data_IF_929587085355
#
_entry.id   IF_929587085355
#
_cell.length_a   1.000
_cell.length_b   1.000
_cell.length_c   1.000
_cell.angle_alpha   90.00
_cell.angle_beta   90.00
_cell.angle_gamma   90.00
#
_symmetry.space_group_name_H-M   'P 1'
#
loop_
_entity.id
_entity.type
_entity.pdbx_description
1 polymer ?
#
# COMPACT_ATOMS: atom_id res chain seq x y z
N UNK A 1 -23.67 6.24 6.35
CA UNK A 1 -22.28 5.83 5.79
C UNK A 1 -22.47 4.20 6.90
N UNK A 2 -22.42 3.00 5.94
CA UNK A 2 -22.64 1.72 6.03
C UNK A 2 -21.61 1.27 7.47
N UNK A 3 -21.94 0.46 7.97
CA UNK A 3 -21.32 -0.28 9.52
C UNK A 3 -20.29 -1.05 9.02
N UNK A 4 -19.44 -1.36 8.19
CA UNK A 4 -19.64 -2.16 6.99
C UNK A 4 -18.00 -2.48 7.20
N UNK A 5 -17.03 -1.73 7.13
CA UNK A 5 -16.08 -1.88 6.80
C UNK A 5 -14.88 -1.09 8.46
N UNK A 6 -15.56 -0.54 9.06
CA UNK A 6 -15.00 -1.15 10.67
C UNK A 6 -15.60 -2.26 11.18
N UNK A 7 -16.51 -2.73 11.04
CA UNK A 7 -16.42 -4.52 11.31
C UNK A 7 -15.25 -5.31 11.03
N UNK A 8 -14.72 -4.94 9.67
CA UNK A 8 -13.58 -6.40 9.41
C UNK A 8 -12.64 -6.47 10.07
N UNK A 9 -11.51 -5.00 11.05
CA UNK A 9 -10.53 -5.41 11.79
C UNK A 9 -11.19 -5.64 13.03
N UNK A 10 -12.35 -5.04 13.33
CA UNK A 10 -12.93 -5.94 14.59
C UNK A 10 -13.58 -7.53 15.02
N UNK A 11 -13.88 -7.48 13.58
CA UNK A 11 -13.97 -9.55 13.58
C UNK A 11 -12.61 -10.15 13.53
N UNK A 12 -11.95 -9.73 12.84
CA UNK A 12 -10.66 -10.60 12.40
C UNK A 12 -9.68 -9.89 13.98
N UNK A 13 -9.89 -9.40 14.53
CA UNK A 13 -9.49 -9.16 16.22
C UNK A 13 -10.16 -9.81 17.41
N UNK A 14 -11.48 -9.47 17.01
CA UNK A 14 -12.61 -10.77 18.03
C UNK A 14 -11.90 -12.65 17.76
N UNK A 15 -11.29 -13.12 16.91
CA UNK A 15 -10.68 -14.27 16.67
C UNK A 15 -9.24 -14.35 17.60
N UNK A 16 -8.55 -13.28 17.32
CA UNK A 16 -7.09 -12.91 18.12
C UNK A 16 -7.23 -11.69 18.22
N UNK A 17 -6.72 -11.06 19.77
CA UNK A 17 -7.08 -9.80 19.97
C UNK A 17 -5.69 -9.23 19.54
N UNK A 18 -4.30 -10.07 19.25
CA UNK A 18 -3.13 -9.00 19.04
C UNK A 18 -2.71 -9.76 17.47
N UNK A 19 -3.47 -9.41 16.61
CA UNK A 19 -3.26 -9.69 15.38
C UNK A 19 -2.70 -8.45 14.46
N UNK A 20 -1.34 -8.16 13.55
CA UNK A 20 -1.59 -7.39 12.78
C UNK A 20 -2.55 -7.22 11.04
N UNK A 21 -3.27 -6.19 11.39
CA UNK A 21 -4.22 -6.13 9.79
C UNK A 21 -3.93 -5.01 8.81
N UNK A 22 -3.88 -6.05 7.85
CA UNK A 22 -3.46 -5.10 6.44
C UNK A 22 -4.50 -5.27 5.63
N UNK A 23 -4.93 -4.19 5.16
CA UNK A 23 -5.89 -4.10 3.79
C UNK A 23 -4.93 -3.54 2.66
N UNK A 24 -5.64 -4.80 1.72
CA UNK A 24 -4.95 -4.27 -0.23
C UNK A 24 -5.99 -3.47 -0.86
N UNK A 25 -5.31 -2.09 -0.98
CA UNK A 25 -6.30 -1.53 -2.22
C UNK A 25 -6.27 -1.56 -3.41
N UNK A 26 -4.80 -1.95 -3.81
CA UNK A 26 -4.33 -2.29 -5.01
C UNK A 26 -4.75 -1.40 -6.04
N UNK A 27 -4.02 -0.43 -5.87
CA UNK A 27 -3.52 0.61 -6.71
C UNK A 27 -3.21 0.76 -8.63
N UNK A 28 -3.15 -0.34 -8.73
CA UNK A 28 -2.74 -0.77 -9.82
C UNK A 28 -4.14 -1.34 -10.84
N UNK A 29 -5.05 -0.92 -10.15
CA UNK A 29 -6.85 -1.05 -10.92
C UNK A 29 -7.29 0.22 -10.90
N UNK A 30 -6.53 1.14 -9.64
CA UNK A 30 -7.09 2.67 -9.96
C UNK A 30 -6.31 3.35 -11.10
N UNK A 31 -5.14 2.91 -10.97
CA UNK A 31 -4.21 4.28 -11.67
C UNK A 31 -2.89 3.10 -12.82
N UNK A 32 -2.81 3.65 -13.82
CA UNK A 32 -1.94 2.35 -14.95
C UNK A 32 -0.67 3.44 -14.42
N UNK A 33 0.51 2.24 -14.99
CA UNK A 33 1.71 2.56 -14.29
C UNK A 33 2.24 3.91 -14.81
N UNK A 34 3.27 4.28 -14.12
CA UNK A 34 3.69 5.38 -13.93
C UNK A 34 3.50 6.75 -14.02
N UNK A 35 2.07 6.92 -13.94
CA UNK A 35 1.24 7.91 -14.05
C UNK A 35 0.15 8.76 -12.97
N UNK A 36 0.84 8.64 -11.77
CA UNK A 36 0.42 9.14 -10.35
C UNK A 36 0.72 10.50 -10.82
N UNK A 37 1.89 11.16 -11.62
CA UNK A 37 2.05 12.55 -11.78
C UNK A 37 1.55 13.24 -12.52
N UNK A 38 0.51 12.30 -13.58
CA UNK A 38 -0.26 12.62 -15.03
C UNK A 38 -1.52 13.59 -14.36
N UNK A 39 -2.16 14.49 -15.16
CA UNK A 39 -3.02 15.22 -14.69
C UNK A 39 -4.25 14.87 -16.01
N UNK A 40 -4.62 13.92 -16.36
CA UNK A 40 -6.06 13.48 -16.71
C UNK A 40 -7.08 13.12 -16.29
N UNK A 41 -8.51 13.85 -16.40
CA UNK A 41 -9.44 12.97 -15.53
C UNK A 41 -9.06 11.80 -15.29
N UNK A 42 -9.01 10.76 -15.85
CA UNK A 42 -9.08 9.30 -15.31
C UNK A 42 -7.85 9.22 -14.40
N UNK A 43 -6.91 9.95 -14.73
CA UNK A 43 -6.19 9.39 -13.77
C UNK A 43 -6.02 10.24 -11.78
N UNK A 44 -7.06 11.73 -12.56
CA UNK A 44 -7.17 12.63 -11.28
C UNK A 44 -8.49 11.52 -10.26
N UNK A 45 -9.46 10.91 -11.34
CA UNK A 45 -9.95 10.00 -10.27
C UNK A 45 -9.70 8.86 -9.79
N UNK A 46 -8.81 7.88 -10.44
CA UNK A 46 -7.98 6.91 -9.83
C UNK A 46 -7.53 7.21 -8.22
N UNK A 47 -6.98 8.57 -8.60
CA UNK A 47 -5.95 9.47 -7.39
C UNK A 47 -7.22 9.53 -6.25
N UNK A 48 -8.35 10.16 -6.48
CA UNK A 48 -9.77 9.94 -5.67
C UNK A 48 -9.88 8.68 -5.05
N UNK A 49 -9.79 8.22 -6.05
CA UNK A 49 -10.83 6.53 -5.40
C UNK A 49 -9.76 5.73 -4.24
N UNK A 50 -8.24 6.25 -4.88
CA UNK A 50 -7.24 5.83 -3.76
C UNK A 50 -7.25 6.77 -2.63
N UNK A 51 -7.50 7.87 -2.38
CA UNK A 51 -7.51 8.48 -1.45
C UNK A 51 -8.88 8.28 -0.25
N UNK A 52 -10.05 7.76 -0.97
CA UNK A 52 -11.16 7.22 -0.77
C UNK A 52 -11.21 5.89 0.09
N UNK A 53 -10.20 5.19 -0.42
CA UNK A 53 -10.02 3.72 0.37
C UNK A 53 -9.11 3.99 1.40
N UNK A 54 -8.04 4.96 1.25
CA UNK A 54 -7.09 4.95 2.31
C UNK A 54 -7.49 5.47 3.32
N UNK A 55 -7.87 6.77 3.09
CA UNK A 55 -9.19 6.81 4.29
C UNK A 55 -10.10 6.15 4.85
N UNK A 56 -10.89 5.34 4.22
CA UNK A 56 -11.13 4.50 4.70
C UNK A 56 -10.84 3.34 5.68
N UNK A 57 -9.49 3.00 5.45
CA UNK A 57 -8.64 1.90 6.03
C UNK A 57 -8.56 2.58 6.95
N UNK A 58 -7.94 3.82 6.74
CA UNK A 58 -7.48 4.20 8.07
C UNK A 58 -8.71 4.42 9.75
N UNK A 59 -10.02 4.66 8.80
CA UNK A 59 -10.84 4.45 9.91
C UNK A 59 -11.40 3.25 10.59
N UNK A 60 -10.84 2.09 10.16
CA UNK A 60 -10.74 0.84 10.75
C UNK A 60 -9.95 0.47 11.44
N UNK A 61 -9.07 1.38 12.07
CA UNK A 61 -8.12 1.04 13.10
C UNK A 61 -6.88 -0.17 12.63
N UNK A 62 -7.31 -0.54 11.28
CA UNK A 62 -5.85 -0.91 10.62
C UNK A 62 -4.44 -0.91 11.00
N UNK A 63 -3.57 -1.50 10.90
CA UNK A 63 -2.52 -1.50 10.94
C UNK A 63 -1.39 -1.07 10.14
N UNK A 64 -1.55 -1.43 8.61
CA UNK A 64 -1.14 -1.14 7.70
C UNK A 64 -2.18 -1.32 5.90
N UNK A 65 -1.84 0.17 5.25
CA UNK A 65 -2.60 -0.33 3.89
C UNK A 65 -1.20 -0.47 3.25
N UNK A 66 -1.58 -1.84 2.50
CA UNK A 66 -0.87 -2.55 1.58
C UNK A 66 -1.36 -2.03 0.09
N UNK A 67 -0.58 -1.94 -0.50
CA UNK A 67 -0.98 -0.99 -1.84
C UNK A 67 -0.83 -2.04 -3.14
N UNK A 68 -0.10 -2.81 -3.57
CA UNK A 68 -0.51 -3.85 -4.87
C UNK A 68 -0.26 -5.17 -4.14
N UNK A 69 -1.49 -6.25 -4.30
CA UNK A 69 -1.29 -8.05 -3.93
C UNK A 69 -0.12 -8.28 -4.28
N UNK A 70 0.41 -7.92 -5.66
CA UNK A 70 1.46 -8.35 -6.50
C UNK A 70 1.15 -9.42 -7.57
N UNK A 71 0.07 -9.32 -7.87
CA UNK A 71 -0.76 -10.36 -8.67
C UNK A 71 -1.01 -9.33 -9.87
N UNK A 72 -1.62 -8.42 -10.09
CA UNK A 72 -2.35 -7.70 -10.69
C UNK A 72 -0.62 -7.41 -11.84
N UNK A 73 -1.25 -6.33 -12.83
CA UNK A 73 -0.09 -6.38 -14.10
C UNK A 73 0.97 -5.48 -13.56
N UNK A 74 0.43 -4.65 -12.61
CA UNK A 74 0.96 -3.58 -11.73
C UNK A 74 1.62 -3.70 -10.74
N UNK A 75 3.11 -3.72 -10.10
CA UNK A 75 3.38 -3.67 -8.78
C UNK A 75 3.29 -2.29 -8.33
N UNK A 76 4.32 -1.71 -6.70
CA UNK A 76 4.30 -0.49 -5.68
C UNK A 76 5.28 -0.25 -6.60
N UNK A 77 5.12 1.31 -6.82
CA UNK A 77 5.50 2.67 -7.25
C UNK A 77 6.28 3.65 -6.20
N UNK A 78 7.36 3.85 -6.05
CA UNK A 78 7.36 5.29 -5.28
C UNK A 78 6.41 6.10 -5.22
N UNK A 79 5.58 6.57 -6.24
CA UNK A 79 4.87 7.55 -6.50
C UNK A 79 3.91 6.70 -5.68
N UNK A 80 3.29 5.83 -6.02
CA UNK A 80 1.92 5.28 -5.19
C UNK A 80 2.46 5.46 -3.74
N UNK A 81 3.81 4.85 -2.94
CA UNK A 81 4.12 5.20 -1.33
C UNK A 81 4.41 6.80 -1.13
N UNK A 82 4.64 7.53 -2.11
CA UNK A 82 4.87 9.21 -1.73
C UNK A 82 3.40 9.56 -1.59
N UNK A 83 2.70 9.37 -2.62
CA UNK A 83 1.14 9.71 -2.82
C UNK A 83 0.35 9.08 -1.73
N UNK A 84 0.46 8.18 -1.25
CA UNK A 84 -0.48 7.63 0.10
C UNK A 84 -0.09 8.01 1.38
N UNK A 85 1.14 8.20 1.55
CA UNK A 85 2.07 9.01 2.30
C UNK A 85 1.40 10.20 3.08
N UNK A 86 1.05 11.31 1.79
CA UNK A 86 0.76 12.56 2.00
C UNK A 86 -0.99 12.59 2.38
N UNK A 87 -1.66 11.14 1.95
CA UNK A 87 -2.92 10.83 2.67
C UNK A 87 -3.69 10.47 3.93
N UNK A 88 -2.56 9.49 4.59
CA UNK A 88 -3.15 8.32 5.41
C UNK A 88 -1.88 9.58 6.30
N UNK A 89 -2.66 9.56 8.09
CA UNK A 89 -1.60 9.93 9.07
C UNK A 89 -0.56 8.86 9.37
N UNK A 90 0.72 9.78 10.03
CA UNK A 90 1.88 9.05 10.45
C UNK A 90 1.82 7.98 11.23
N UNK A 91 0.72 7.49 11.75
CA UNK A 91 0.63 6.10 12.84
C UNK A 91 0.11 5.18 11.86
N UNK A 92 -0.38 4.94 10.65
CA UNK A 92 -0.82 4.52 9.71
C UNK A 92 0.36 4.11 8.72
N UNK A 93 0.39 2.66 8.54
CA UNK A 93 2.01 1.74 8.40
C UNK A 93 1.56 1.82 6.61
N UNK A 94 2.86 2.02 5.46
CA UNK A 94 2.71 1.61 4.47
C UNK A 94 3.49 -0.03 4.28
N UNK A 95 2.72 -0.71 3.34
CA UNK A 95 3.25 -2.27 2.94
C UNK A 95 3.19 -1.97 1.60
N UNK A 96 4.55 -1.78 0.55
CA UNK A 96 4.92 -2.07 -0.63
C UNK A 96 4.81 -3.33 -1.15
N UNK A 97 4.16 -3.84 -2.03
CA UNK A 97 4.47 -5.46 -2.80
C UNK A 97 4.40 -5.49 -4.15
N UNK A 98 4.87 -6.76 -4.84
CA UNK A 98 4.64 -6.43 -6.56
C UNK A 98 5.88 -5.70 -6.95
N UNK A 99 6.81 -6.56 -7.81
CA UNK A 99 8.09 -6.05 -8.41
C UNK A 99 9.03 -5.47 -7.54
N UNK A 100 9.55 -5.91 -6.32
CA UNK A 100 10.74 -5.36 -5.64
C UNK A 100 11.44 -6.59 -5.33
N UNK A 101 12.34 -6.58 -6.69
CA UNK A 101 13.22 -7.77 -6.57
C UNK A 101 14.88 -7.32 -6.12
N UNK A 102 15.14 -5.90 -6.11
CA UNK A 102 16.46 -5.51 -6.11
C UNK A 102 16.38 -4.59 -4.28
N UNK A 103 17.36 -4.59 -4.35
CA UNK A 103 17.97 -3.53 -2.80
C UNK A 103 17.68 -2.22 -3.04
N UNK A 104 17.75 -1.51 -4.46
CA UNK A 104 17.90 -0.27 -4.89
C UNK A 104 16.22 -0.13 -4.71
N UNK A 105 15.68 -1.01 -4.89
CA UNK A 105 14.00 -0.89 -4.84
C UNK A 105 13.44 -0.70 -3.78
N UNK A 106 13.40 -1.27 -2.60
CA UNK A 106 14.25 -1.48 -1.30
C UNK A 106 14.33 -0.18 -0.48
N UNK A 107 15.14 0.49 -1.11
CA UNK A 107 15.83 1.79 -0.15
C UNK A 107 15.02 2.85 -1.11
N UNK A 108 14.30 2.61 -1.80
CA UNK A 108 13.82 3.75 -2.68
C UNK A 108 12.20 3.99 -2.28
N UNK A 109 11.78 2.75 -2.20
CA UNK A 109 10.47 2.77 -1.37
C UNK A 109 10.17 2.75 0.40
N UNK A 110 11.52 2.69 0.86
CA UNK A 110 11.69 3.19 2.20
C UNK A 110 12.03 4.43 2.27
N UNK A 111 12.30 5.16 1.70
CA UNK A 111 12.94 6.47 1.48
C UNK A 111 11.53 7.15 0.92
N UNK A 112 10.82 6.71 0.56
CA UNK A 112 9.41 7.36 0.02
C UNK A 112 8.69 7.19 1.13
N UNK A 113 8.78 6.64 2.16
CA UNK A 113 7.87 6.12 3.34
C UNK A 113 7.27 4.80 3.52
N UNK A 114 7.87 3.47 2.28
CA UNK A 114 7.59 2.24 3.36
C UNK A 114 7.75 1.79 4.35
N UNK A 115 7.03 1.24 5.13
CA UNK A 115 7.25 0.61 6.19
C UNK A 115 7.77 -0.83 6.14
N UNK A 116 7.16 -1.60 5.09
CA UNK A 116 7.53 -3.21 4.68
C UNK A 116 7.45 -3.53 3.30
N UNK A 117 8.09 -4.68 2.92
CA UNK A 117 8.35 -4.54 1.90
C UNK A 117 7.70 -6.10 1.36
N UNK A 118 6.73 -6.43 0.67
CA UNK A 118 6.18 -7.87 0.05
C UNK A 118 7.28 -8.57 -0.55
N UNK A 119 8.16 -9.29 -0.53
CA UNK A 119 8.76 -9.69 -2.06
C UNK A 119 9.56 -11.05 -1.92
N UNK A 120 9.27 -12.25 -3.15
CA UNK A 120 9.84 -13.01 -2.78
C UNK A 120 11.24 -13.54 -3.27
N UNK A 121 11.94 -12.20 -2.87
CA UNK A 121 12.97 -12.82 -3.64
C UNK A 121 13.93 -11.69 -1.96
N UNK A 122 13.16 -11.84 -0.94
CA UNK A 122 14.00 -11.09 0.24
C UNK A 122 15.49 -11.63 0.64
N UNK A 123 15.93 -13.12 0.38
CA UNK A 123 16.97 -13.52 0.91
C UNK A 123 17.73 -13.01 -0.39
N UNK A 124 17.79 -13.24 -1.37
CA UNK A 124 18.82 -12.46 -2.55
C UNK A 124 18.82 -10.97 -2.19
N UNK A 125 17.57 -10.25 -2.31
CA UNK A 125 17.77 -8.70 -1.96
C UNK A 125 19.10 -8.63 -0.56
N UNK A 126 18.72 -9.30 0.45
CA UNK A 126 19.63 -8.82 1.84
C UNK A 126 21.10 -9.53 1.43
N UNK A 127 21.29 -10.72 0.78
CA UNK A 127 22.43 -11.05 0.17
C UNK A 127 23.18 -10.35 -0.66
N UNK A 128 22.32 -10.13 -1.32
CA UNK A 128 23.42 -8.68 -2.67
C UNK A 128 24.26 -8.16 -2.41
N UNK A 129 25.36 -8.33 -2.72
CA UNK A 129 26.87 -7.53 -2.80
C UNK A 129 26.46 -6.55 -3.38
N UNK A 130 27.11 -5.31 -2.72
CA UNK A 130 26.88 -4.00 -3.06
C UNK A 130 27.65 -3.71 -4.35
#
# INVERSE_FOLDING_TARGET
MSKSTVDLTASARSMRKNIIVKFIIETGLFVPEHFLTLKTPEIEEGRNQIVLAAEAIERTGANFVKICSGMAKRGVSVDDVTFIRTVVKPEMKIKGAGGIDTKQEVLDLLKAGANRFGTSHAVEIIMAKN
#
